data_IF_942214076830
#
_entry.id   IF_942214076830
#
_cell.length_a   1.000
_cell.length_b   1.000
_cell.length_c   1.000
_cell.angle_alpha   90.00
_cell.angle_beta   90.00
_cell.angle_gamma   90.00
#
_symmetry.space_group_name_H-M   'P 1'
#
loop_
_entity.id
_entity.type
_entity.pdbx_description
1 polymer ?
#
# COMPACT_ATOMS: atom_id res chain seq x y z
N UNK A 1 -1.30 -39.97 -5.93
CA UNK A 1 -2.36 -39.00 -5.42
C UNK A 1 -1.66 -38.56 -4.32
N UNK A 2 -0.40 -38.60 -3.38
CA UNK A 2 -0.08 -37.96 -2.51
C UNK A 2 0.98 -36.56 -2.79
N UNK A 3 1.85 -37.43 -3.78
CA UNK A 3 2.77 -35.67 -4.88
C UNK A 3 1.82 -34.88 -5.82
N UNK A 4 0.51 -35.16 -6.18
CA UNK A 4 0.02 -34.74 -6.96
C UNK A 4 -0.45 -33.22 -5.90
N UNK A 5 -0.96 -33.70 -4.78
CA UNK A 5 -1.61 -32.39 -3.24
C UNK A 5 -0.32 -31.88 -3.15
N UNK A 6 0.85 -32.61 -2.95
CA UNK A 6 1.89 -31.61 -2.48
C UNK A 6 1.88 -30.29 -3.52
N UNK A 7 2.18 -30.74 -4.66
CA UNK A 7 2.46 -29.91 -6.54
C UNK A 7 1.60 -28.71 -5.86
N UNK A 8 -0.10 -29.06 -5.62
CA UNK A 8 -1.20 -28.10 -5.17
C UNK A 8 -0.61 -27.21 -4.38
N UNK A 9 -0.49 -27.77 -3.06
CA UNK A 9 -0.03 -26.91 -1.73
C UNK A 9 0.98 -25.96 -2.13
N UNK A 10 1.88 -25.97 -3.12
CA UNK A 10 3.22 -25.43 -3.39
C UNK A 10 2.68 -24.22 -3.85
N UNK A 11 1.91 -24.63 -5.03
CA UNK A 11 1.38 -23.35 -5.86
C UNK A 11 0.29 -22.84 -5.22
N UNK A 12 -0.52 -23.24 -4.19
CA UNK A 12 -1.28 -22.78 -2.98
C UNK A 12 -0.36 -21.52 -2.71
N UNK A 13 0.47 -21.93 -2.13
CA UNK A 13 1.83 -20.78 -0.75
C UNK A 13 2.21 -20.37 -1.89
N UNK A 14 3.00 -20.45 -3.09
CA UNK A 14 3.19 -19.53 -3.85
C UNK A 14 2.35 -18.05 -3.82
N UNK A 15 1.16 -18.57 -4.54
CA UNK A 15 0.32 -17.46 -5.20
C UNK A 15 -0.28 -16.23 -4.12
N UNK A 16 -0.05 -17.27 -2.58
CA UNK A 16 -0.40 -16.62 -1.54
C UNK A 16 0.69 -15.65 -1.22
N UNK A 17 2.12 -15.87 -1.56
CA UNK A 17 3.12 -15.43 -1.06
C UNK A 17 3.47 -13.91 -2.61
N UNK A 18 2.88 -14.37 -3.63
CA UNK A 18 2.86 -13.65 -4.94
C UNK A 18 1.62 -12.04 -4.53
N UNK A 19 0.79 -12.59 -3.93
CA UNK A 19 -0.32 -11.69 -3.91
C UNK A 19 0.31 -10.76 -2.74
N UNK A 20 0.56 -11.43 -2.04
CA UNK A 20 1.31 -10.36 -0.71
C UNK A 20 2.19 -9.38 -1.34
N UNK A 21 3.13 -9.69 -2.31
CA UNK A 21 4.22 -8.84 -3.29
C UNK A 21 3.73 -7.77 -4.01
N UNK A 22 2.57 -8.30 -4.69
CA UNK A 22 1.70 -7.19 -5.14
C UNK A 22 0.65 -6.45 -4.74
N UNK A 23 0.18 -7.08 -3.54
CA UNK A 23 -0.36 -5.66 -2.96
C UNK A 23 0.80 -4.85 -2.03
N UNK A 24 1.75 -5.19 -1.87
CA UNK A 24 2.73 -4.43 -0.99
C UNK A 24 3.53 -3.49 -2.14
N UNK A 25 3.62 -4.27 -3.31
CA UNK A 25 4.07 -2.95 -4.31
C UNK A 25 3.05 -2.08 -4.77
N UNK A 26 2.06 -2.28 -4.65
CA UNK A 26 0.87 -1.46 -4.94
C UNK A 26 0.61 -0.27 -4.20
N UNK A 27 0.71 -0.74 -2.95
CA UNK A 27 0.78 0.38 -1.82
C UNK A 27 1.88 1.58 -1.89
N UNK A 28 3.02 0.83 -2.18
CA UNK A 28 4.37 1.25 -2.30
C UNK A 28 4.26 2.26 -3.91
N UNK A 29 3.59 1.79 -4.54
CA UNK A 29 3.85 2.61 -6.16
C UNK A 29 2.79 3.91 -5.68
N UNK A 30 1.50 3.61 -5.20
CA UNK A 30 0.71 4.74 -4.91
C UNK A 30 1.72 5.55 -3.50
N UNK A 31 1.51 5.42 -2.73
CA UNK A 31 2.88 6.64 -1.89
C UNK A 31 3.64 7.11 -2.63
N UNK A 32 4.44 6.22 -3.22
CA UNK A 32 5.33 7.44 -4.52
C UNK A 32 5.16 7.93 -5.41
N UNK A 33 3.66 7.83 -5.75
CA UNK A 33 2.88 8.28 -6.72
C UNK A 33 2.45 9.89 -6.46
N UNK A 34 3.01 10.71 -6.00
CA UNK A 34 2.94 11.77 -5.72
C UNK A 34 2.34 12.86 -6.81
N UNK A 35 2.15 12.73 -8.00
CA UNK A 35 1.36 13.14 -9.53
C UNK A 35 -0.30 13.18 -8.59
N UNK A 36 -0.50 12.35 -8.49
CA UNK A 36 -2.17 12.37 -7.82
C UNK A 36 -2.20 13.07 -6.59
N UNK A 37 -1.43 12.94 -5.57
CA UNK A 37 -1.40 14.43 -4.55
C UNK A 37 -1.21 15.99 -5.43
N UNK A 38 -0.20 15.70 -6.39
CA UNK A 38 -0.46 17.15 -6.99
C UNK A 38 -1.72 17.78 -7.74
N UNK A 39 -1.88 16.83 -8.48
CA UNK A 39 -3.77 16.88 -9.13
C UNK A 39 -4.57 17.05 -8.05
N UNK A 40 -5.08 16.31 -7.14
CA UNK A 40 -5.70 16.92 -5.42
C UNK A 40 -5.78 18.18 -4.77
N UNK A 41 -4.09 18.81 -5.06
CA UNK A 41 -4.78 20.05 -4.44
C UNK A 41 -4.98 21.47 -5.26
N UNK A 42 -5.12 21.18 -6.88
CA UNK A 42 -6.10 21.63 -7.31
C UNK A 42 -7.72 21.37 -7.40
N UNK A 43 -8.09 20.03 -7.88
CA UNK A 43 -9.46 19.67 -7.75
C UNK A 43 -9.94 19.28 -6.34
N UNK A 44 -9.12 19.14 -5.34
CA UNK A 44 -10.02 18.83 -3.95
C UNK A 44 -10.04 20.73 -3.25
N UNK A 45 -9.83 22.04 -4.05
CA UNK A 45 -9.66 22.95 -3.53
C UNK A 45 -8.66 23.12 -1.97
N UNK A 46 -7.57 22.21 -1.77
CA UNK A 46 -6.98 22.30 -0.94
C UNK A 46 -6.48 23.15 -0.20
N UNK A 47 -5.73 24.42 -0.78
CA UNK A 47 -5.36 25.58 -0.82
C UNK A 47 -6.15 26.23 0.17
N UNK A 48 -7.76 26.13 -0.77
CA UNK A 48 -8.51 27.02 0.38
C UNK A 48 -8.96 26.41 1.61
N UNK A 49 -8.03 25.74 2.49
CA UNK A 49 -8.29 25.05 3.61
C UNK A 49 -7.50 25.48 4.72
N UNK A 50 -6.63 26.44 4.33
CA UNK A 50 -4.89 26.76 4.87
C UNK A 50 -4.26 27.74 4.43
N UNK A 51 -3.73 28.33 5.22
CA UNK A 51 -3.15 29.79 4.88
C UNK A 51 -1.63 29.61 3.99
N UNK A 52 -1.60 28.09 3.54
CA UNK A 52 -0.37 27.75 3.16
C UNK A 52 -0.32 28.01 1.32
N UNK A 53 0.33 28.13 0.66
CA UNK A 53 0.78 28.36 -1.13
C UNK A 53 0.74 27.27 -1.47
N UNK A 54 0.47 26.86 -2.63
CA UNK A 54 1.18 25.44 -3.35
C UNK A 54 2.31 24.74 -3.04
N UNK A 55 3.72 25.89 -3.09
CA UNK A 55 5.12 25.20 -3.02
C UNK A 55 4.96 24.63 -1.47
N UNK A 56 4.50 25.29 -0.45
CA UNK A 56 4.56 25.09 0.81
C UNK A 56 3.72 23.51 0.60
N UNK A 57 2.40 23.52 0.37
CA UNK A 57 1.74 22.55 0.52
C UNK A 57 2.55 21.33 0.03
N UNK A 58 3.01 21.19 -1.35
CA UNK A 58 3.96 20.35 -1.85
C UNK A 58 5.18 20.45 -1.26
N UNK A 59 6.25 20.75 -0.60
CA UNK A 59 6.81 20.92 0.11
C UNK A 59 7.04 19.68 1.81
N UNK A 60 5.66 19.81 1.88
CA UNK A 60 4.93 19.13 3.15
C UNK A 60 4.60 17.73 2.68
N UNK A 61 3.77 17.76 2.09
CA UNK A 61 3.71 16.57 1.33
C UNK A 61 5.06 15.38 0.68
N UNK A 62 5.79 16.46 0.19
CA UNK A 62 7.04 15.65 -0.10
C UNK A 62 7.96 15.41 0.87
N UNK A 63 7.71 16.18 1.85
CA UNK A 63 8.63 15.49 3.11
C UNK A 63 7.92 14.21 3.76
N UNK A 64 6.33 14.18 4.05
CA UNK A 64 5.91 13.14 4.34
C UNK A 64 6.44 12.25 3.76
N UNK A 65 6.11 12.26 2.78
CA UNK A 65 6.33 10.77 1.48
C UNK A 65 7.84 10.45 1.71
N UNK A 66 9.12 11.36 2.15
CA UNK A 66 10.29 11.13 2.41
C UNK A 66 10.74 10.62 3.44
N UNK A 67 9.54 11.05 4.34
CA UNK A 67 9.77 10.43 6.14
C UNK A 67 9.05 9.07 5.70
N UNK A 68 8.10 8.97 5.40
CA UNK A 68 7.64 7.58 5.31
C UNK A 68 8.92 6.11 4.62
N UNK A 69 8.89 6.57 3.77
CA UNK A 69 10.13 6.24 2.86
C UNK A 69 11.83 5.74 3.94
N UNK A 70 11.91 6.65 4.64
CA UNK A 70 13.37 6.85 5.12
C UNK A 70 13.55 5.35 6.08
N UNK A 71 14.38 4.71 6.28
CA UNK A 71 15.07 3.80 7.60
C UNK A 71 15.57 4.39 8.22
N UNK A 72 16.00 5.97 8.24
CA UNK A 72 16.52 6.13 9.06
C UNK A 72 15.70 6.68 10.43
N UNK A 73 16.45 7.10 11.60
CA UNK A 73 16.10 7.45 12.72
C UNK A 73 16.25 8.81 12.43
N UNK A 74 15.56 9.52 11.73
CA UNK A 74 14.82 10.78 11.86
C UNK A 74 13.44 11.07 13.00
N UNK A 75 13.87 12.52 13.24
CA UNK A 75 12.58 12.78 13.82
C UNK A 75 11.71 13.52 12.85
N UNK A 76 10.03 13.39 12.83
CA UNK A 76 9.15 13.97 12.11
C UNK A 76 8.74 15.64 12.71
N UNK A 77 9.04 16.52 11.17
CA UNK A 77 8.93 17.94 11.50
C UNK A 77 8.71 18.32 9.98
N UNK A 78 7.79 18.66 10.24
CA UNK A 78 6.94 19.68 8.76
C UNK A 78 7.70 20.67 8.34
N UNK A 79 8.10 20.95 7.23
CA UNK A 79 8.47 21.64 6.79
C UNK A 79 7.67 23.53 7.19
N UNK A 80 6.51 23.39 7.21
CA UNK A 80 6.06 24.86 7.46
C UNK A 80 4.47 24.74 8.48
N UNK A 81 4.64 23.81 8.84
CA UNK A 81 3.65 23.01 9.31
C UNK A 81 3.88 22.55 10.84
N UNK A 82 3.31 22.82 12.38
CA UNK A 82 3.32 22.36 13.61
C UNK A 82 3.17 20.96 13.46
N UNK A 83 3.19 20.33 14.68
CA UNK A 83 3.13 18.85 14.67
C UNK A 83 3.03 19.09 15.95
N UNK A 84 1.80 18.44 16.81
CA UNK A 84 1.82 17.90 18.45
C UNK A 84 3.07 16.62 18.49
N UNK A 85 3.15 16.76 19.84
CA UNK A 85 4.04 15.55 20.37
C UNK A 85 3.09 14.24 19.96
N UNK A 86 1.79 13.97 19.37
CA UNK A 86 0.78 12.85 19.59
C UNK A 86 0.75 12.98 18.11
N UNK A 87 0.62 13.97 17.14
CA UNK A 87 0.83 14.05 15.78
C UNK A 87 2.31 13.25 14.87
N UNK A 88 3.40 13.84 16.02
CA UNK A 88 4.26 13.31 15.78
C UNK A 88 5.14 11.85 16.13
N UNK A 89 3.90 10.97 16.76
CA UNK A 89 4.00 9.39 17.61
C UNK A 89 3.43 9.01 16.48
N UNK A 90 2.38 9.22 15.90
CA UNK A 90 1.44 9.14 15.12
C UNK A 90 2.15 8.36 13.57
N UNK A 91 3.07 9.46 13.01
CA UNK A 91 3.62 9.35 11.55
C UNK A 91 5.03 8.51 12.00
N UNK A 92 5.26 8.54 13.02
CA UNK A 92 6.52 7.57 13.53
C UNK A 92 6.06 5.90 13.11
N UNK A 93 4.87 6.17 13.87
CA UNK A 93 4.24 4.33 13.82
C UNK A 93 3.55 4.36 12.44
N UNK A 94 3.00 5.19 11.52
CA UNK A 94 2.82 5.05 10.09
C UNK A 94 4.12 4.24 9.31
N UNK A 95 5.34 5.18 9.88
CA UNK A 95 6.72 5.21 9.03
C UNK A 95 7.25 3.57 9.84
N UNK A 96 7.00 3.09 10.78
CA UNK A 96 7.14 2.19 11.29
C UNK A 96 6.35 0.54 10.73
N UNK A 97 5.32 0.86 9.94
CA UNK A 97 4.89 -0.23 9.71
C UNK A 97 5.29 0.12 7.88
N UNK A 98 5.18 1.28 7.04
CA UNK A 98 6.12 0.74 5.72
C UNK A 98 7.27 0.46 5.81
N UNK A 99 8.74 0.60 6.85
CA UNK A 99 9.82 -0.25 7.14
C UNK A 99 9.50 -1.48 6.97
N UNK A 100 8.64 -2.12 7.70
CA UNK A 100 7.71 -3.33 8.32
C UNK A 100 7.69 -3.90 6.62
N UNK A 101 6.75 -3.07 5.90
CA UNK A 101 6.11 -3.30 4.76
C UNK A 101 7.69 -3.61 3.62
N UNK A 102 8.57 -2.62 3.69
CA UNK A 102 9.81 -2.89 3.37
C UNK A 102 10.43 -4.37 3.35
N UNK A 103 10.92 -4.14 4.73
CA UNK A 103 11.46 -5.70 5.10
C UNK A 103 10.64 -7.11 4.63
N UNK A 104 9.24 -6.89 5.05
CA UNK A 104 8.52 -8.10 4.53
C UNK A 104 8.52 -8.60 2.75
N UNK A 105 8.55 -7.37 2.09
CA UNK A 105 8.82 -7.59 0.84
C UNK A 105 9.91 -8.10 0.17
N UNK A 106 10.96 -7.73 1.16
CA UNK A 106 12.10 -8.05 0.76
C UNK A 106 12.73 -9.58 1.27
N UNK A 107 11.90 -10.27 2.15
CA UNK A 107 11.77 -11.46 2.34
C UNK A 107 10.89 -12.33 1.14
N UNK A 108 9.61 -11.73 1.11
CA UNK A 108 8.85 -13.05 0.49
C UNK A 108 9.56 -12.84 -0.88
N UNK A 109 10.08 -11.57 -1.77
CA UNK A 109 10.78 -11.51 -2.92
C UNK A 109 12.39 -12.72 -2.65
N UNK A 110 12.64 -12.77 -1.85
CA UNK A 110 14.04 -13.80 -1.76
C UNK A 110 13.29 -15.05 -1.67
N UNK A 111 12.30 -15.53 -0.46
CA UNK A 111 11.79 -16.76 -0.68
C UNK A 111 11.46 -17.42 -1.54
N UNK A 112 10.25 -16.17 -2.48
CA UNK A 112 9.36 -16.61 -3.97
C UNK A 112 10.47 -16.91 -5.02
N UNK A 113 11.53 -16.85 -5.29
CA UNK A 113 12.97 -17.16 -6.19
C UNK A 113 12.98 -18.46 -6.77
N UNK A 114 13.77 -18.96 -5.48
CA UNK A 114 13.92 -20.64 -5.54
C UNK A 114 12.63 -21.57 -5.94
N UNK A 115 11.74 -21.16 -5.24
CA UNK A 115 10.10 -21.90 -5.63
C UNK A 115 9.85 -21.52 -6.93
N UNK A 116 9.60 -20.08 -7.82
CA UNK A 116 9.66 -20.05 -9.04
C UNK A 116 10.46 -20.61 -9.84
N UNK A 117 11.83 -20.84 -9.55
CA UNK A 117 12.65 -21.75 -10.13
C UNK A 117 12.55 -22.80 -10.36
N UNK A 118 11.90 -23.42 -9.26
CA UNK A 118 11.89 -25.02 -9.35
C UNK A 118 10.21 -25.06 -10.15
N UNK A 119 9.09 -24.59 -9.99
CA UNK A 119 8.65 -24.45 -10.72
C UNK A 119 8.12 -24.70 -12.46
N UNK A 120 9.22 -23.66 -12.35
CA UNK A 120 9.30 -23.14 -14.39
C UNK A 120 10.17 -24.40 -14.82
N UNK A 121 11.64 -24.63 -14.00
CA UNK A 121 12.17 -25.30 -14.35
C UNK A 121 11.95 -27.02 -14.54
N UNK A 122 11.76 -27.08 -12.67
CA UNK A 122 11.59 -28.62 -12.89
C UNK A 122 10.36 -29.67 -12.94
N UNK A 123 9.30 -28.88 -12.58
CA UNK A 123 7.51 -29.35 -12.60
C UNK A 123 6.93 -28.66 -13.89
N UNK A 124 7.85 -27.51 -14.54
CA UNK A 124 7.02 -26.95 -15.86
C UNK A 124 5.51 -26.39 -15.83
N UNK A 125 5.05 -26.25 -14.16
CA UNK A 125 3.96 -25.99 -13.66
C UNK A 125 3.43 -24.60 -12.93
N UNK A 126 2.87 -23.70 -14.10
CA UNK A 126 2.49 -22.55 -13.65
C UNK A 126 0.94 -22.30 -12.95
N UNK A 127 0.60 -23.38 -12.30
CA UNK A 127 -0.54 -22.66 -12.02
C UNK A 127 -0.53 -22.04 -10.96
N UNK A 128 0.41 -21.72 -10.14
CA UNK A 128 0.23 -20.39 -9.17
C UNK A 128 0.16 -18.85 -9.95
N UNK A 129 0.83 -18.60 -11.22
CA UNK A 129 0.12 -17.50 -11.88
C UNK A 129 -1.17 -17.48 -11.97
N UNK A 130 -2.06 -18.54 -12.31
CA UNK A 130 -3.31 -18.51 -12.50
C UNK A 130 -4.09 -18.23 -10.54
N UNK A 131 -3.55 -18.93 -9.98
CA UNK A 131 -3.73 -18.45 -8.76
C UNK A 131 -3.93 -17.52 -8.26
N UNK A 132 -2.96 -16.76 -8.34
CA UNK A 132 -2.18 -15.33 -8.13
C UNK A 132 -2.81 -14.31 -8.93
N UNK A 133 -3.01 -14.25 -9.97
CA UNK A 133 -4.21 -13.76 -10.39
C UNK A 133 -5.33 -13.38 -9.87
N UNK A 134 -6.33 -14.27 -9.57
CA UNK A 134 -7.27 -14.51 -9.11
C UNK A 134 -7.11 -14.06 -7.25
N UNK A 135 -6.31 -14.74 -6.52
CA UNK A 135 -6.16 -14.06 -5.25
C UNK A 135 -5.65 -12.43 -4.90
N UNK A 136 -5.34 -12.09 -5.89
CA UNK A 136 -4.73 -10.95 -5.85
C UNK A 136 -6.19 -9.75 -6.21
N UNK A 137 -6.72 -10.29 -6.68
CA UNK A 137 -7.96 -9.33 -6.65
C UNK A 137 -8.74 -9.93 -5.86
N UNK A 138 -9.08 -10.98 -5.36
CA UNK A 138 -10.04 -11.17 -4.12
C UNK A 138 -9.93 -11.00 -3.09
N UNK A 139 -8.66 -10.94 -2.36
CA UNK A 139 -8.44 -10.73 -0.75
C UNK A 139 -8.32 -9.40 -1.03
N UNK A 140 -7.50 -8.29 -1.90
CA UNK A 140 -7.91 -6.56 -1.34
C UNK A 140 -9.74 -6.53 -1.24
N UNK A 141 -10.28 -6.72 -2.41
CA UNK A 141 -11.67 -6.19 -2.38
C UNK A 141 -12.24 -6.49 -0.88
N UNK A 142 -12.24 -7.77 -0.81
CA UNK A 142 -12.93 -7.86 1.06
C UNK A 142 -11.84 -6.97 1.73
N UNK A 143 -10.92 -6.47 1.67
CA UNK A 143 -10.46 -5.28 2.62
C UNK A 143 -10.80 -3.81 2.28
N UNK A 144 -11.22 -3.33 0.66
CA UNK A 144 -11.43 -2.12 0.65
C UNK A 144 -12.97 -1.67 0.63
N UNK A 145 -14.07 -3.04 0.57
CA UNK A 145 -15.14 -2.64 0.40
C UNK A 145 -15.97 -1.59 1.46
N UNK A 146 -15.22 -2.37 2.80
CA UNK A 146 -15.66 -1.19 4.25
C UNK A 146 -15.42 0.22 4.32
N UNK A 147 -14.18 0.15 3.34
CA UNK A 147 -14.01 1.52 3.80
C UNK A 147 -14.44 2.43 2.09
N UNK A 148 -14.99 1.76 1.52
CA UNK A 148 -15.85 2.62 0.03
C UNK A 148 -17.59 2.89 1.05
N UNK A 149 -17.74 2.11 1.54
CA UNK A 149 -18.99 1.86 2.14
C UNK A 149 -19.34 3.36 3.00
N UNK A 150 -18.55 3.29 3.66
CA UNK A 150 -18.17 3.83 5.03
C UNK A 150 -17.25 4.11 5.19
N UNK A 151 -16.74 5.45 4.39
CA UNK A 151 -15.22 5.93 5.01
C UNK A 151 -14.74 6.07 6.31
N UNK A 152 -15.77 6.82 7.02
CA UNK A 152 -15.36 7.15 8.68
C UNK A 152 -14.98 5.63 9.54
N UNK A 153 -15.92 4.85 9.11
CA UNK A 153 -16.06 3.60 10.55
C UNK A 153 -15.09 3.02 9.79
N UNK A 154 -14.68 2.85 8.10
CA UNK A 154 -13.49 2.35 7.67
C UNK A 154 -11.99 2.76 8.10
N UNK A 155 -11.73 3.77 7.78
CA UNK A 155 -10.90 4.51 8.84
C UNK A 155 -10.33 4.51 10.24
N UNK A 156 -11.54 4.38 10.87
CA UNK A 156 -11.44 4.22 12.16
C UNK A 156 -11.22 2.67 12.47
N UNK A 157 -11.61 1.94 11.65
CA UNK A 157 -11.33 0.24 12.28
C UNK A 157 -10.16 0.01 11.78
N UNK A 158 -9.52 0.08 10.62
CA UNK A 158 -7.81 0.61 9.73
C UNK A 158 -7.20 0.72 11.24
N UNK A 159 -7.43 2.17 12.05
CA UNK A 159 -6.74 2.93 12.75
C UNK A 159 -6.57 1.76 14.00
N UNK A 160 -8.00 1.23 14.17
CA UNK A 160 -7.90 0.52 16.07
C UNK A 160 -7.30 -0.57 15.53
N UNK A 161 -6.79 -1.81 14.04
CA UNK A 161 -6.26 -2.97 14.37
C UNK A 161 -4.37 -2.15 13.86
N UNK A 162 -4.06 -1.37 13.42
CA UNK A 162 -2.53 -1.22 13.85
C UNK A 162 -2.17 0.42 14.39
N UNK A 163 -2.98 0.91 15.45
CA UNK A 163 -2.63 1.77 16.58
C UNK A 163 -3.24 0.56 17.66
N UNK A 164 -2.43 1.28 18.85
CA UNK A 164 -3.00 0.87 19.98
C UNK A 164 -3.50 1.85 20.98
N UNK A 165 -3.49 3.30 19.99
CA UNK A 165 -3.65 4.80 20.82
C UNK A 165 -4.77 5.16 19.57
N UNK A 166 -5.16 6.69 20.18
CA UNK A 166 -6.20 8.13 19.42
C UNK A 166 -5.51 8.72 18.62
N UNK A 167 -4.34 8.72 18.61
CA UNK A 167 -2.87 9.97 17.86
C UNK A 167 -3.21 10.30 17.05
N UNK A 168 -4.13 9.23 16.04
CA UNK A 168 -4.60 9.64 14.50
C UNK A 168 -5.81 10.52 14.67
N UNK A 169 -6.40 11.05 15.30
CA UNK A 169 -7.69 11.82 15.90
C UNK A 169 -7.08 13.29 15.77
N UNK A 170 -6.22 13.68 14.63
CA UNK A 170 -5.95 15.43 15.31
C UNK A 170 -6.67 16.26 14.93
N UNK A 171 -6.19 17.15 15.89
CA UNK A 171 -7.25 18.56 16.13
C UNK A 171 -6.51 19.77 15.19
N UNK A 172 -7.17 20.24 14.32
CA UNK A 172 -6.54 21.03 13.29
C UNK A 172 -5.91 22.21 13.88
N UNK A 173 -5.80 22.69 14.68
CA UNK A 173 -5.01 23.95 15.05
C UNK A 173 -3.50 23.18 15.99
N UNK A 174 -3.30 21.81 16.00
CA UNK A 174 -2.32 21.75 16.55
C UNK A 174 -1.70 20.71 15.53
N UNK A 175 -2.33 20.01 14.88
CA UNK A 175 -1.82 19.18 13.33
C UNK A 175 -2.86 19.24 12.12
N UNK A 176 -2.36 20.69 11.41
CA UNK A 176 -3.45 21.20 10.82
C UNK A 176 -2.50 20.49 9.30
N UNK A 177 -1.54 19.47 8.92
CA UNK A 177 -1.47 18.22 8.66
C UNK A 177 -2.72 17.84 7.63
N UNK A 178 -3.84 17.51 9.28
CA UNK A 178 -5.21 17.27 8.75
C UNK A 178 -5.80 17.93 7.22
N UNK A 179 -5.77 18.81 7.02
CA UNK A 179 -6.11 19.83 6.13
C UNK A 179 -5.51 19.71 4.53
N UNK A 180 -4.66 18.47 4.58
CA UNK A 180 -3.54 18.86 3.72
C UNK A 180 -4.55 17.45 3.29
N UNK A 181 -5.12 16.55 3.96
CA UNK A 181 -4.96 15.07 3.57
C UNK A 181 -6.60 14.76 3.44
N UNK A 182 -7.07 15.23 2.35
CA UNK A 182 -8.35 15.18 2.86
C UNK A 182 -9.06 14.01 2.91
N UNK A 183 -10.36 13.61 3.13
CA UNK A 183 -10.52 11.97 2.98
C UNK A 183 -10.96 11.64 1.47
N UNK A 184 -11.04 12.57 0.60
CA UNK A 184 -11.35 12.17 -1.04
C UNK A 184 -9.65 11.84 -1.15
N UNK A 185 -8.86 12.72 -0.84
CA UNK A 185 -7.47 12.03 -1.44
C UNK A 185 -7.07 10.58 -1.09
N UNK A 186 -7.48 10.00 -0.26
CA UNK A 186 -7.54 8.69 0.53
C UNK A 186 -8.18 8.13 -0.60
N UNK A 187 -10.06 8.05 -0.72
CA UNK A 187 -10.26 7.24 -1.65
C UNK A 187 -9.45 7.39 -3.08
N UNK A 188 -8.76 8.49 -4.31
CA UNK A 188 -8.45 8.64 -4.95
C UNK A 188 -6.89 7.67 -4.87
N UNK A 189 -6.52 7.34 -3.43
CA UNK A 189 -5.60 6.53 -3.30
C UNK A 189 -5.87 5.13 -3.31
N UNK A 190 -7.02 4.88 -2.85
CA UNK A 190 -7.49 3.63 -2.89
C UNK A 190 -7.56 3.26 -4.12
N UNK A 191 -8.31 4.10 -4.90
CA UNK A 191 -8.69 3.61 -6.23
C UNK A 191 -7.43 3.23 -7.27
N UNK A 192 -6.18 3.99 -7.19
CA UNK A 192 -4.70 3.95 -7.57
C UNK A 192 -4.88 2.53 -7.12
N UNK A 193 -4.87 2.03 -5.71
CA UNK A 193 -4.10 0.55 -5.71
C UNK A 193 -5.07 -0.09 -6.16
N UNK A 194 -6.42 -0.03 -6.08
CA UNK A 194 -6.91 -1.56 -7.21
C UNK A 194 -6.65 -0.90 -8.54
N UNK A 195 -6.29 -0.13 -8.93
CA UNK A 195 -5.42 -0.09 -10.46
C UNK A 195 -4.11 -0.59 -10.84
N UNK A 196 -3.32 -0.75 -9.59
CA UNK A 196 -2.27 -1.50 -10.13
C UNK A 196 -2.29 -2.80 -9.12
N UNK A 197 -3.22 -3.53 -8.37
CA UNK A 197 -3.98 -4.70 -8.30
C UNK A 197 -4.61 -5.58 -9.82
N UNK A 198 -5.10 -4.44 -10.27
CA UNK A 198 -5.87 -5.49 -11.79
C UNK A 198 -4.47 -5.30 -12.96
N UNK A 199 -3.49 -4.46 -12.77
CA UNK A 199 -2.57 -4.40 -13.92
C UNK A 199 -2.29 -6.04 -13.61
N UNK A 200 -1.31 -5.99 -11.77
CA UNK A 200 -0.37 -6.98 -11.64
C UNK A 200 -1.29 -8.52 -11.95
N UNK A 201 -2.28 -8.46 -11.44
CA UNK A 201 -3.43 -9.55 -11.68
C UNK A 201 -3.58 -9.74 -12.91
N UNK A 202 -3.55 -9.16 -14.07
CA UNK A 202 -3.82 -9.18 -15.63
C UNK A 202 -1.90 -9.96 -15.87
N UNK A 203 -1.46 -9.06 -15.47
CA UNK A 203 0.09 -9.60 -16.11
C UNK A 203 0.10 -11.03 -15.25
N UNK A 204 -0.06 -11.69 -14.33
CA UNK A 204 0.00 -12.42 -13.62
C UNK A 204 -1.01 -13.63 -14.72
N UNK A 205 -1.55 -13.43 -14.92
CA UNK A 205 -2.60 -14.19 -15.97
C UNK A 205 -1.89 -14.32 -17.56
N UNK A 206 -2.16 -13.46 -18.03
CA UNK A 206 -0.99 -13.38 -19.11
C UNK A 206 -0.15 -14.08 -19.23
N UNK A 207 0.76 -14.18 -18.18
CA UNK A 207 2.24 -14.85 -17.96
C UNK A 207 1.72 -16.54 -18.13
N UNK A 208 0.88 -16.25 -17.19
CA UNK A 208 0.23 -18.60 -17.04
C UNK A 208 -0.43 -18.39 -18.08
N UNK A 209 -1.11 -17.89 -19.09
CA UNK A 209 -1.55 -18.04 -20.50
C UNK A 209 -0.67 -18.40 -21.23
N UNK A 210 0.56 -18.08 -21.39
CA UNK A 210 1.65 -17.62 -22.43
C UNK A 210 2.71 -18.72 -22.00
N UNK A 211 2.82 -19.79 -20.91
CA UNK A 211 3.91 -20.24 -19.95
C UNK A 211 2.91 -21.27 -20.27
N UNK A 212 1.77 -21.56 -20.24
CA UNK A 212 0.98 -23.05 -20.16
C UNK A 212 1.11 -23.69 -20.95
N UNK A 213 1.46 -22.84 -22.38
CA UNK A 213 1.16 -23.37 -23.98
C UNK A 213 2.64 -24.06 -23.85
N UNK A 214 3.72 -23.77 -23.52
CA UNK A 214 5.39 -24.44 -23.52
C UNK A 214 5.45 -25.67 -22.70
#
# INVERSE_FOLDING_TARGET
MILKNKEFVIDILLSIILTIIFIIVSVKLTLNFKILYYWDITNLSIIKNTDLNTKEIKENFNYLIYYLNSHKNITFCLPSLPSSEEGIIHFKDVKNIFNFLDKFLFINIFISIPIIYYKLKITKNVSFLKYSSISTIIIPLLLIIPLILNFDKGFTFFHKIFFSNDYWLFDPNKDPIINLLPETFFFHSILLILFFIMFFSLISYMLYKNMRKL
#
